data_IF_523578422221
#
_entry.id   IF_523578422221
#
_cell.length_a   1.000
_cell.length_b   1.000
_cell.length_c   1.000
_cell.angle_alpha   90.00
_cell.angle_beta   90.00
_cell.angle_gamma   90.00
#
_symmetry.space_group_name_H-M   'P 1'
#
loop_
_entity.id
_entity.type
_entity.pdbx_description
1 polymer ?
#
# COMPACT_ATOMS: atom_id res chain seq x y z
N UNK A 1 10.60 14.47 2.31
CA UNK A 1 8.98 14.50 2.66
C UNK A 1 9.17 15.41 4.33
N UNK A 2 9.55 14.59 4.99
CA UNK A 2 9.47 15.73 6.30
C UNK A 2 9.78 17.29 6.19
N UNK A 3 11.12 17.29 5.65
CA UNK A 3 12.08 18.16 5.52
C UNK A 3 11.06 19.49 4.46
N UNK A 4 10.26 18.79 3.30
CA UNK A 4 9.98 19.50 2.76
C UNK A 4 7.89 20.28 3.13
N UNK A 5 7.62 18.92 4.08
CA UNK A 5 6.30 19.95 5.09
C UNK A 5 7.08 20.91 6.16
N UNK A 6 8.03 20.41 6.58
CA UNK A 6 8.62 21.95 7.52
C UNK A 6 8.73 23.19 7.31
N UNK A 7 9.22 23.14 5.43
CA UNK A 7 9.92 24.06 4.82
C UNK A 7 8.40 24.60 4.39
N UNK A 8 7.22 24.15 3.92
CA UNK A 8 6.17 24.63 3.68
C UNK A 8 5.89 24.31 1.50
N UNK A 9 6.73 23.74 1.31
CA UNK A 9 6.96 23.31 0.17
C UNK A 9 5.69 23.19 -0.84
N UNK A 10 5.62 23.80 -1.63
CA UNK A 10 4.54 23.68 -3.06
C UNK A 10 4.60 22.33 -3.26
N UNK A 11 5.60 21.38 -3.54
CA UNK A 11 5.36 19.79 -3.97
C UNK A 11 6.57 19.46 -3.81
N UNK A 12 6.46 17.72 -3.33
CA UNK A 12 8.14 16.99 -3.26
C UNK A 12 7.89 16.52 -4.36
N UNK A 13 8.94 16.56 -4.88
CA UNK A 13 9.63 15.50 -6.37
C UNK A 13 10.24 14.62 -5.43
N UNK A 14 9.96 13.11 -6.53
CA UNK A 14 10.43 12.07 -5.44
C UNK A 14 10.85 11.58 -7.00
N UNK A 15 12.55 10.77 -7.33
CA UNK A 15 13.32 11.10 -8.32
C UNK A 15 13.58 9.30 -8.01
N UNK A 16 13.12 8.85 -9.01
CA UNK A 16 13.47 7.23 -8.95
C UNK A 16 14.09 6.80 -10.32
N UNK A 17 14.32 5.42 -10.54
CA UNK A 17 14.85 4.58 -12.09
C UNK A 17 13.22 4.01 -13.11
N UNK A 18 11.44 4.51 -12.15
CA UNK A 18 10.61 4.27 -12.72
C UNK A 18 10.34 5.73 -13.51
N UNK A 19 9.72 5.35 -14.72
CA UNK A 19 8.53 6.79 -14.98
C UNK A 19 7.83 8.02 -13.97
N UNK A 20 7.32 7.04 -13.36
CA UNK A 20 6.31 7.00 -12.24
C UNK A 20 5.34 5.73 -12.35
N UNK A 21 4.12 6.00 -11.62
CA UNK A 21 3.06 4.83 -11.31
C UNK A 21 2.03 4.16 -12.69
N UNK A 22 2.71 3.22 -12.53
CA UNK A 22 1.69 2.45 -13.35
C UNK A 22 -0.17 1.91 -12.83
N UNK A 23 -1.45 1.49 -13.72
CA UNK A 23 -2.47 0.93 -14.04
C UNK A 23 -1.70 -0.30 -12.84
N UNK A 24 -0.79 -1.18 -13.58
CA UNK A 24 -0.27 -2.40 -13.05
C UNK A 24 1.26 -2.26 -13.29
N UNK A 25 1.72 -3.76 -12.85
CA UNK A 25 3.40 -3.79 -12.96
C UNK A 25 3.71 -4.48 -15.14
N UNK A 26 4.56 -2.95 -15.41
CA UNK A 26 4.61 -3.54 -16.86
C UNK A 26 5.08 -4.67 -17.49
N UNK A 27 5.83 -5.39 -16.79
CA UNK A 27 6.67 -6.59 -16.70
C UNK A 27 6.12 -7.71 -16.45
N UNK A 28 4.40 -7.65 -16.21
CA UNK A 28 3.43 -8.52 -16.40
C UNK A 28 2.35 -8.58 -17.26
N UNK A 29 2.19 -7.01 -17.52
CA UNK A 29 0.99 -6.35 -18.06
C UNK A 29 0.91 -5.32 -19.19
N UNK A 30 1.84 -6.30 -20.51
CA UNK A 30 2.24 -5.36 -21.78
C UNK A 30 1.73 -3.63 -21.91
N UNK A 31 -0.25 -3.71 -21.49
CA UNK A 31 -1.48 -2.14 -21.68
C UNK A 31 -1.34 -2.22 -20.72
N UNK A 32 -0.19 -1.80 -19.71
CA UNK A 32 0.01 -1.36 -18.32
C UNK A 32 0.29 -0.07 -18.77
N UNK A 33 -0.69 1.30 -18.38
CA UNK A 33 -0.40 2.75 -18.64
C UNK A 33 -0.01 3.37 -17.45
N UNK A 34 1.24 4.52 -17.41
CA UNK A 34 1.32 5.41 -16.62
C UNK A 34 0.62 6.31 -16.44
N UNK A 35 -0.03 6.10 -14.68
CA UNK A 35 -1.03 6.97 -14.33
C UNK A 35 -0.05 8.84 -14.26
N UNK A 36 -1.37 9.75 -14.53
CA UNK A 36 -1.04 11.13 -14.96
C UNK A 36 -0.83 11.60 -13.08
N UNK A 37 -1.81 10.91 -12.41
CA UNK A 37 -2.78 11.21 -11.28
C UNK A 37 -2.66 9.93 -10.07
N UNK A 38 -2.97 10.16 -8.93
CA UNK A 38 -3.14 9.00 -8.30
C UNK A 38 -4.07 9.45 -7.03
N UNK A 39 -5.10 9.39 -6.15
CA UNK A 39 -5.01 10.37 -4.68
C UNK A 39 -4.41 9.94 -3.89
N UNK A 40 -4.47 10.23 -2.54
CA UNK A 40 -3.29 9.60 -1.50
C UNK A 40 -4.26 8.21 -0.86
N UNK A 41 -4.89 8.16 -0.57
CA UNK A 41 -5.88 7.04 -0.49
C UNK A 41 -5.30 5.70 -1.61
N UNK A 42 -5.58 5.75 -2.64
CA UNK A 42 -5.49 4.79 -3.86
C UNK A 42 -4.21 4.76 -3.73
N UNK A 43 -2.83 5.66 -3.83
CA UNK A 43 -1.76 5.34 -3.46
C UNK A 43 -1.35 4.64 -2.16
N UNK A 44 -1.96 4.74 -1.06
CA UNK A 44 -1.35 4.40 0.23
C UNK A 44 -1.64 2.62 0.11
N UNK A 45 -3.25 2.40 -0.81
CA UNK A 45 -3.38 1.16 -0.93
C UNK A 45 -2.90 0.68 -1.42
N UNK A 46 -2.51 0.91 -2.83
CA UNK A 46 -1.54 0.23 -3.56
C UNK A 46 -0.28 0.22 -3.18
N UNK A 47 0.53 1.32 -2.38
CA UNK A 47 1.39 0.93 -2.08
C UNK A 47 1.57 0.11 -0.73
N UNK A 48 0.73 -0.24 0.20
CA UNK A 48 0.69 -1.35 1.03
C UNK A 48 0.12 -2.90 0.39
N UNK A 49 -0.41 -2.61 -0.64
CA UNK A 49 -0.88 -3.90 -1.65
C UNK A 49 0.57 -4.96 -2.31
N UNK A 50 1.67 -3.97 -2.41
CA UNK A 50 2.88 -4.76 -2.69
C UNK A 50 3.32 -4.19 -3.57
N UNK A 51 2.71 -2.46 -4.23
CA UNK A 51 3.34 -1.62 -5.32
C UNK A 51 4.56 -0.89 -4.65
N UNK A 52 6.02 -1.05 -5.11
CA UNK A 52 7.22 -1.03 -4.85
C UNK A 52 7.64 0.56 -5.10
N UNK A 53 6.56 1.36 -5.68
CA UNK A 53 7.13 2.79 -6.41
C UNK A 53 7.15 3.92 -4.79
N UNK A 54 6.52 3.41 -4.09
CA UNK A 54 6.52 4.88 -3.00
C UNK A 54 6.58 3.38 -1.84
N UNK A 55 6.86 4.23 -0.43
CA UNK A 55 6.41 4.11 0.54
C UNK A 55 5.29 4.71 1.35
N UNK A 56 4.67 3.20 1.79
CA UNK A 56 3.16 3.92 2.51
C UNK A 56 3.52 5.29 3.41
N UNK A 57 4.39 5.35 4.08
CA UNK A 57 4.28 6.08 5.58
C UNK A 57 4.95 7.47 4.52
N UNK A 58 5.68 7.61 3.45
CA UNK A 58 5.34 8.85 2.41
C UNK A 58 4.22 9.37 2.40
N UNK A 59 3.47 8.19 1.86
CA UNK A 59 2.45 8.98 1.29
C UNK A 59 1.19 9.40 2.38
N UNK A 60 1.28 9.02 3.59
CA UNK A 60 0.30 9.60 4.48
C UNK A 60 1.15 10.55 5.02
N UNK A 61 2.29 11.34 5.19
CA UNK A 61 3.32 12.19 5.64
C UNK A 61 2.22 13.26 4.25
N UNK A 62 2.90 12.90 3.34
CA UNK A 62 2.58 14.12 2.02
C UNK A 62 0.67 14.60 2.17
N UNK A 63 0.06 13.20 2.49
CA UNK A 63 -1.50 13.35 2.49
C UNK A 63 -1.85 14.75 4.15
N UNK A 64 -1.51 14.03 5.15
CA UNK A 64 -1.57 15.10 6.58
C UNK A 64 -1.31 16.23 6.42
N UNK A 65 -0.36 16.99 5.47
CA UNK A 65 0.13 18.23 4.84
C UNK A 65 -0.47 18.88 3.89
N UNK A 66 -1.25 17.96 3.19
CA UNK A 66 -1.51 18.63 1.94
C UNK A 66 -0.46 18.55 0.85
N UNK A 67 0.70 17.73 0.66
CA UNK A 67 1.76 18.13 -0.07
C UNK A 67 1.53 17.46 -1.16
N UNK A 68 1.68 18.12 -2.32
CA UNK A 68 1.42 16.84 -3.67
C UNK A 68 3.36 16.43 -3.70
N UNK A 69 2.64 14.85 -3.87
CA UNK A 69 3.87 14.25 -4.56
C UNK A 69 4.06 14.30 -5.88
N UNK A 70 5.12 14.32 -6.96
CA UNK A 70 5.98 14.44 -8.13
C UNK A 70 6.81 12.90 -8.19
N UNK A 71 6.23 11.51 -8.67
CA UNK A 71 7.31 10.92 -8.85
C UNK A 71 7.45 10.57 -10.18
N UNK A 72 8.84 10.83 -10.59
CA UNK A 72 9.60 11.16 -11.81
C UNK A 72 10.63 10.43 -11.94
N UNK A 73 11.42 10.21 -13.21
CA UNK A 73 12.39 9.73 -13.84
C UNK A 73 13.63 10.26 -13.62
N UNK A 74 14.59 9.56 -13.19
CA UNK A 74 16.34 10.47 -12.93
C UNK A 74 16.70 10.19 -14.23
N UNK A 75 16.31 9.41 -15.29
CA UNK A 75 16.63 8.77 -16.46
C UNK A 75 15.69 9.12 -17.56
N UNK A 76 14.66 9.66 -17.66
CA UNK A 76 13.57 10.00 -18.56
C UNK A 76 13.15 11.35 -18.27
N UNK A 77 12.71 12.76 -18.99
CA UNK A 77 12.18 13.57 -19.08
C UNK A 77 10.73 13.50 -18.97
N UNK A 78 9.99 13.62 -17.91
CA UNK A 78 8.16 13.68 -18.42
C UNK A 78 7.86 13.84 -16.98
N UNK A 79 6.27 14.15 -17.30
CA UNK A 79 5.69 14.76 -16.00
C UNK A 79 5.66 13.63 -15.19
N UNK A 80 5.37 12.37 -15.25
CA UNK A 80 5.47 11.73 -14.34
C UNK A 80 4.07 11.27 -13.91
N UNK A 81 4.38 11.20 -12.62
CA UNK A 81 2.63 10.84 -11.74
C UNK A 81 2.46 11.40 -10.39
N UNK A 82 1.63 12.16 -10.26
CA UNK A 82 1.37 13.31 -9.43
C UNK A 82 0.40 12.24 -8.54
N UNK A 83 0.85 12.45 -7.24
CA UNK A 83 -0.11 11.89 -5.66
C UNK A 83 -0.59 13.44 -5.59
N UNK A 84 -1.72 13.58 -4.94
CA UNK A 84 -2.74 14.43 -4.66
C UNK A 84 -3.89 14.26 -4.14
N UNK A 85 -4.80 14.98 -3.74
CA UNK A 85 -6.11 15.22 -3.29
C UNK A 85 -6.94 14.17 -3.85
N UNK A 86 -8.38 13.51 -3.52
CA UNK A 86 -9.14 13.35 -4.48
C UNK A 86 -10.16 14.34 -4.88
N UNK A 87 -10.40 15.59 -4.57
CA UNK A 87 -11.12 16.98 -5.12
C UNK A 87 -9.99 17.40 -6.12
N UNK A 88 -8.79 17.57 -5.95
CA UNK A 88 -8.11 17.97 -7.04
C UNK A 88 -8.17 17.01 -8.45
N UNK A 89 -8.25 15.92 -8.66
CA UNK A 89 -8.68 15.19 -9.30
C UNK A 89 -9.90 15.04 -10.20
N UNK A 90 -10.01 16.22 -11.05
CA UNK A 90 -11.42 16.14 -12.08
C UNK A 90 -11.82 15.11 -12.47
N UNK A 91 -13.04 14.82 -12.25
CA UNK A 91 -14.00 13.69 -12.67
C UNK A 91 -13.18 12.57 -13.46
N UNK A 92 -12.28 12.04 -12.56
CA UNK A 92 -12.29 10.80 -13.07
C UNK A 92 -13.18 9.56 -12.90
N UNK A 93 -13.69 9.19 -13.92
CA UNK A 93 -14.74 7.98 -13.84
C UNK A 93 -14.33 6.71 -13.24
N UNK A 94 -13.28 6.27 -13.25
CA UNK A 94 -12.25 4.99 -12.88
C UNK A 94 -12.44 4.62 -11.48
N UNK A 95 -13.49 4.02 -11.07
CA UNK A 95 -13.63 3.39 -9.75
C UNK A 95 -12.29 2.67 -9.37
N UNK A 96 -11.76 2.33 -10.21
CA UNK A 96 -10.47 1.39 -9.86
C UNK A 96 -8.95 2.05 -10.64
N UNK A 97 -8.36 2.47 -9.91
CA UNK A 97 -6.85 2.95 -10.40
C UNK A 97 -5.76 1.79 -11.01
N UNK A 98 -5.70 0.57 -10.17
CA UNK A 98 -4.30 0.13 -10.65
C UNK A 98 -5.25 -1.48 -9.68
N UNK A 99 -3.87 -2.39 -10.43
CA UNK A 99 -4.01 -3.36 -9.81
C UNK A 99 -2.21 -3.85 -8.90
N UNK A 100 -2.34 -4.19 -8.09
CA UNK A 100 -1.05 -4.25 -7.08
C UNK A 100 -0.94 -5.98 -7.25
N UNK A 101 0.25 -6.36 -7.04
CA UNK A 101 0.45 -7.98 -6.50
C UNK A 101 1.69 -7.62 -5.46
N UNK A 102 1.69 -8.91 -4.60
CA UNK A 102 2.61 -9.29 -3.45
C UNK A 102 3.00 -10.78 -4.31
N UNK A 103 4.53 -10.91 -4.14
CA UNK A 103 5.15 -12.14 -4.47
C UNK A 103 5.74 -12.63 -3.26
N UNK A 104 5.98 -13.68 -2.93
CA UNK A 104 6.62 -14.24 -1.37
C UNK A 104 5.82 -14.16 -0.40
N UNK A 105 4.75 -14.53 -0.35
CA UNK A 105 3.59 -14.33 0.59
C UNK A 105 3.16 -15.68 0.80
N UNK A 106 3.57 -16.31 2.24
CA UNK A 106 2.99 -17.37 2.81
C UNK A 106 1.51 -17.17 3.53
N UNK A 107 0.41 -18.06 3.27
CA UNK A 107 -0.50 -17.90 3.82
C UNK A 107 -0.67 -19.06 5.31
N UNK A 108 -0.90 -18.75 6.71
CA UNK A 108 -0.54 -19.81 7.50
C UNK A 108 -2.36 -19.56 8.12
N UNK A 109 -2.96 -21.20 8.48
CA UNK A 109 -4.12 -20.99 8.80
C UNK A 109 -4.35 -21.87 10.25
N UNK A 110 -4.78 -21.19 11.11
CA UNK A 110 -4.85 -22.13 13.17
C UNK A 110 -6.15 -21.93 12.76
N UNK A 111 -6.57 -23.15 12.45
CA UNK A 111 -8.16 -24.51 12.53
C UNK A 111 -8.96 -24.21 14.24
N UNK A 112 -10.01 -23.67 14.49
CA UNK A 112 -10.45 -24.20 15.22
C UNK A 112 -10.17 -23.59 16.68
N UNK A 113 -9.55 -22.45 17.08
CA UNK A 113 -9.26 -21.65 17.81
C UNK A 113 -10.35 -21.15 18.73
N UNK A 114 -10.63 -21.29 20.08
CA UNK A 114 -11.61 -20.93 20.80
C UNK A 114 -12.06 -19.65 20.41
N UNK A 115 -13.57 -18.90 20.29
CA UNK A 115 -13.39 -17.46 20.08
C UNK A 115 -13.85 -16.76 21.52
N UNK A 116 -12.57 -16.42 22.16
CA UNK A 116 -12.88 -15.36 23.30
C UNK A 116 -12.00 -14.58 23.23
N UNK A 117 -11.74 -13.75 23.80
CA UNK A 117 -10.69 -12.64 24.24
C UNK A 117 -9.16 -13.31 24.45
N UNK A 118 -8.13 -12.63 24.04
CA UNK A 118 -6.89 -13.33 24.41
C UNK A 118 -6.50 -14.52 23.46
N UNK A 119 -7.06 -15.09 22.49
CA UNK A 119 -6.30 -16.05 22.01
C UNK A 119 -5.80 -15.07 20.54
N UNK A 120 -5.91 -14.48 20.29
CA UNK A 120 -5.51 -13.66 18.91
C UNK A 120 -3.94 -13.20 19.65
N UNK A 121 -3.98 -12.39 20.24
CA UNK A 121 -2.49 -12.11 21.46
C UNK A 121 -1.74 -13.48 21.22
N UNK A 122 -1.95 -14.45 21.79
CA UNK A 122 -1.56 -16.54 22.29
C UNK A 122 -1.14 -16.53 20.58
N UNK A 123 -1.30 -15.89 19.88
CA UNK A 123 -0.97 -16.41 18.20
C UNK A 123 0.01 -15.04 18.02
N UNK A 124 -0.49 -14.07 17.85
CA UNK A 124 0.36 -13.25 17.53
C UNK A 124 1.76 -12.70 18.52
N UNK A 125 1.81 -12.75 19.16
CA UNK A 125 2.65 -12.52 20.57
C UNK A 125 4.07 -13.21 20.22
N UNK A 126 4.11 -13.91 19.89
CA UNK A 126 4.72 -15.55 19.87
C UNK A 126 5.59 -14.97 18.71
N UNK A 127 5.16 -14.41 17.25
CA UNK A 127 5.04 -14.13 16.10
C UNK A 127 5.97 -13.00 16.42
N UNK A 128 5.46 -11.64 17.16
CA UNK A 128 6.09 -10.37 17.28
C UNK A 128 7.42 -10.70 17.93
N UNK A 129 7.77 -11.27 19.15
CA UNK A 129 8.81 -11.95 19.78
C UNK A 129 9.80 -12.34 19.15
N UNK A 130 9.58 -13.07 17.89
CA UNK A 130 10.33 -13.76 16.78
C UNK A 130 10.43 -12.69 15.64
N UNK A 131 10.09 -11.91 15.71
CA UNK A 131 10.30 -10.76 14.48
C UNK A 131 9.61 -10.85 13.04
N UNK A 132 8.72 -11.64 13.34
CA UNK A 132 7.86 -11.75 12.72
C UNK A 132 6.58 -11.27 12.00
N UNK A 133 6.42 -10.54 11.18
CA UNK A 133 5.50 -9.38 10.72
C UNK A 133 4.12 -10.16 10.02
N UNK A 134 3.22 -10.46 10.61
CA UNK A 134 2.46 -10.46 10.26
C UNK A 134 1.33 -9.87 9.39
N UNK A 135 0.50 -9.90 8.45
CA UNK A 135 0.26 -8.90 7.44
C UNK A 135 -1.41 -8.94 7.12
N UNK A 136 -2.26 -9.06 6.48
CA UNK A 136 -3.24 -9.59 6.03
C UNK A 136 -3.46 -10.63 7.30
N UNK A 137 -4.70 -10.38 8.12
CA UNK A 137 -4.99 -11.47 9.48
C UNK A 137 -6.93 -11.42 8.70
N UNK A 138 -7.30 -12.60 8.70
CA UNK A 138 -8.41 -13.25 8.53
C UNK A 138 -9.29 -14.01 9.49
N UNK A 139 -10.20 -13.71 10.13
CA UNK A 139 -10.95 -14.19 10.81
C UNK A 139 -12.31 -14.09 10.47
N UNK A 140 -12.61 -15.78 10.61
CA UNK A 140 -13.97 -16.05 9.65
C UNK A 140 -15.28 -16.19 11.35
N UNK A 141 -16.25 -15.89 10.68
CA UNK A 141 -17.52 -16.01 11.62
C UNK A 141 -16.97 -17.41 12.97
N UNK A 142 -17.50 -17.06 13.68
CA UNK A 142 -17.40 -18.45 15.10
C UNK A 142 -18.49 -18.78 14.77
N UNK A 143 -18.22 -20.73 14.72
CA UNK A 143 -19.38 -21.61 14.92
C UNK A 143 -19.46 -22.33 16.36
N UNK A 144 -20.34 -22.94 17.25
CA UNK A 144 -20.44 -23.20 18.18
C UNK A 144 -18.63 -22.96 19.48
N UNK A 145 -18.41 -21.90 18.85
CA UNK A 145 -17.76 -20.96 19.96
C UNK A 145 -16.13 -20.94 19.44
N UNK A 146 -15.93 -21.81 18.39
CA UNK A 146 -14.60 -21.59 17.80
C UNK A 146 -14.73 -21.04 15.98
N UNK A 147 -13.24 -20.54 15.51
CA UNK A 147 -13.19 -19.66 14.41
C UNK A 147 -11.58 -20.71 13.98
N UNK A 148 -10.98 -19.93 12.84
CA UNK A 148 -10.53 -20.30 12.25
C UNK A 148 -9.98 -18.91 11.83
N UNK A 149 -8.39 -18.84 12.29
CA UNK A 149 -7.90 -17.53 12.08
C UNK A 149 -6.84 -17.69 10.88
N UNK A 150 -6.28 -16.80 9.75
CA UNK A 150 -5.79 -17.18 8.75
C UNK A 150 -4.77 -16.04 9.27
N UNK A 151 -3.48 -16.13 8.79
CA UNK A 151 -2.87 -14.75 8.36
C UNK A 151 -1.84 -14.77 7.53
N UNK A 152 -1.38 -14.06 6.74
CA UNK A 152 -0.02 -13.88 5.68
C UNK A 152 1.20 -13.82 6.38
N UNK A 153 2.60 -14.22 5.92
CA UNK A 153 3.89 -13.78 6.77
C UNK A 153 4.98 -13.57 5.29
N UNK A 154 5.34 -12.77 4.91
CA UNK A 154 6.85 -12.60 4.24
C UNK A 154 7.70 -14.25 4.24
N UNK A 155 7.80 -15.17 2.59
CA UNK A 155 8.18 -16.39 2.61
C UNK A 155 9.66 -16.21 1.94
#
# INVERSE_FOLDING_TARGET
MALAAALKAQACEIFTDVRGIYTADPRFVTNARLLPHIAYPEMLELASSGARVMHPRAVEIAEAYAMELHVRSSFHAGAGTIICSEEAIMEDRNRVRGIAHEEHVARLSVVGVPDRPGIAAAIFAPLAEADIAADVIVQTASHEGVTDMSFTVSS
#
